data_IF_502335905890
#
_entry.id   IF_502335905890
#
_cell.length_a   1.000
_cell.length_b   1.000
_cell.length_c   1.000
_cell.angle_alpha   90.00
_cell.angle_beta   90.00
_cell.angle_gamma   90.00
#
_symmetry.space_group_name_H-M   'P 1'
#
loop_
_entity.id
_entity.type
_entity.pdbx_description
1 polymer ?
#
# COMPACT_ATOMS: atom_id res chain seq x y z
N UNK A 1 -26.34 17.75 25.62
CA UNK A 1 -25.60 16.33 25.23
C UNK A 1 -25.97 16.00 24.04
N UNK A 2 -25.40 16.26 22.94
CA UNK A 2 -25.68 15.64 21.17
C UNK A 2 -25.32 14.24 21.87
N UNK A 3 -26.26 13.14 21.48
CA UNK A 3 -26.06 11.88 21.77
C UNK A 3 -25.09 11.98 20.59
N UNK A 4 -23.38 11.23 20.52
CA UNK A 4 -22.41 10.71 19.74
C UNK A 4 -23.30 9.78 18.90
N UNK A 5 -22.77 9.88 17.70
CA UNK A 5 -23.38 8.79 16.23
C UNK A 5 -22.70 7.85 16.17
N UNK A 6 -23.41 7.11 16.64
CA UNK A 6 -22.71 5.22 16.56
C UNK A 6 -21.43 5.23 15.46
N UNK A 7 -20.18 4.88 15.94
CA UNK A 7 -19.46 4.81 14.97
C UNK A 7 -19.79 3.92 13.77
N UNK A 8 -19.36 3.99 12.94
CA UNK A 8 -19.63 2.50 11.86
C UNK A 8 -19.18 1.26 11.89
N UNK A 9 -19.99 0.14 12.56
CA UNK A 9 -19.30 -1.15 12.77
C UNK A 9 -18.76 -1.55 11.40
N UNK A 10 -18.04 -2.77 11.35
CA UNK A 10 -17.51 -3.47 10.28
C UNK A 10 -18.85 -3.86 9.28
N UNK A 11 -19.82 -4.35 9.77
CA UNK A 11 -21.00 -4.95 9.14
C UNK A 11 -22.11 -3.70 8.86
N UNK A 12 -21.94 -3.01 9.32
CA UNK A 12 -22.99 -1.55 9.01
C UNK A 12 -21.79 -0.95 7.66
N UNK A 13 -20.68 -1.17 7.92
CA UNK A 13 -20.08 -0.40 6.51
C UNK A 13 -19.90 -1.10 5.22
N UNK A 14 -19.81 -2.44 5.73
CA UNK A 14 -20.38 -3.90 4.49
C UNK A 14 -21.53 -3.20 3.98
N UNK A 15 -22.29 -3.25 4.78
CA UNK A 15 -23.79 -2.99 3.96
C UNK A 15 -24.07 -1.54 3.39
N UNK A 16 -23.30 -0.49 4.00
CA UNK A 16 -23.74 0.97 3.17
C UNK A 16 -23.11 1.24 2.32
N UNK A 17 -21.59 0.61 2.11
CA UNK A 17 -20.34 0.14 1.50
C UNK A 17 -21.04 0.33 -0.37
N UNK A 18 -20.65 1.44 -1.47
CA UNK A 18 -21.36 1.55 -2.52
C UNK A 18 -20.44 0.49 -3.15
N UNK A 19 -21.65 0.22 -4.27
CA UNK A 19 -21.16 -1.23 -5.83
C UNK A 19 -20.00 -1.15 -5.71
N UNK A 20 -19.25 0.31 -6.62
CA UNK A 20 -18.37 0.38 -7.01
C UNK A 20 -16.87 0.21 -5.56
N UNK A 21 -16.75 0.47 -4.52
CA UNK A 21 -16.13 0.06 -3.43
C UNK A 21 -15.73 -1.20 -3.73
N UNK A 22 -16.73 -1.83 -3.65
CA UNK A 22 -17.00 -3.49 -3.40
C UNK A 22 -16.12 -4.04 -4.28
N UNK A 23 -16.29 -3.62 -5.52
CA UNK A 23 -15.80 -4.27 -6.47
C UNK A 23 -14.38 -3.87 -6.46
N UNK A 24 -13.68 -2.43 -5.99
CA UNK A 24 -12.33 -2.58 -5.99
C UNK A 24 -11.53 -3.46 -4.85
N UNK A 25 -12.76 -3.45 -3.98
CA UNK A 25 -12.04 -4.16 -3.16
C UNK A 25 -11.75 -5.87 -3.45
N UNK A 26 -12.82 -6.24 -3.86
CA UNK A 26 -12.91 -7.83 -4.39
C UNK A 26 -11.78 -7.68 -5.93
N UNK A 27 -11.24 -6.79 -6.67
CA UNK A 27 -10.69 -6.83 -7.60
C UNK A 27 -9.27 -7.00 -6.90
N UNK A 28 -8.81 -6.12 -6.18
CA UNK A 28 -7.88 -6.13 -5.18
C UNK A 28 -7.46 -7.68 -4.68
N UNK A 29 -8.52 -8.01 -3.87
CA UNK A 29 -8.70 -9.53 -3.53
C UNK A 29 -7.97 -10.12 -4.46
N UNK A 30 -8.94 -10.24 -5.58
CA UNK A 30 -8.27 -11.02 -6.97
C UNK A 30 -6.93 -10.97 -7.67
N UNK A 31 -6.58 -9.89 -7.77
CA UNK A 31 -4.98 -9.67 -8.67
C UNK A 31 -3.93 -9.83 -6.78
N UNK A 32 -4.43 -9.72 -6.12
CA UNK A 32 -2.96 -10.74 -5.21
C UNK A 32 -3.53 -11.30 -5.14
N UNK A 33 -4.74 -12.17 -4.93
CA UNK A 33 -4.72 -14.12 -5.19
C UNK A 33 -3.85 -14.63 -6.20
N UNK A 34 -3.58 -13.59 -7.39
CA UNK A 34 -2.73 -13.82 -9.04
C UNK A 34 -1.85 -13.37 -9.25
N UNK A 35 -1.19 -12.40 -7.95
CA UNK A 35 0.36 -11.82 -8.05
C UNK A 35 1.57 -12.74 -8.43
N UNK A 36 1.48 -14.03 -9.60
CA UNK A 36 2.78 -14.86 -9.26
C UNK A 36 3.66 -13.88 -9.73
N UNK A 37 3.42 -13.15 -10.70
CA UNK A 37 4.74 -12.69 -11.54
C UNK A 37 5.90 -12.13 -10.12
N UNK A 38 5.40 -11.70 -9.06
CA UNK A 38 7.11 -11.24 -8.80
C UNK A 38 7.61 -12.42 -7.66
N UNK A 39 6.70 -13.70 -7.47
CA UNK A 39 7.29 -14.82 -6.52
C UNK A 39 7.98 -15.66 -7.57
N UNK A 40 7.55 -15.93 -8.69
CA UNK A 40 7.61 -16.63 -9.28
C UNK A 40 8.75 -16.55 -10.73
N UNK A 41 8.79 -15.31 -11.13
CA UNK A 41 9.28 -14.29 -12.01
C UNK A 41 11.55 -15.40 -12.45
N UNK A 42 11.82 -15.33 -11.20
CA UNK A 42 12.89 -15.74 -11.12
C UNK A 42 13.28 -16.87 -11.30
N UNK A 43 12.13 -18.01 -10.63
CA UNK A 43 12.17 -19.50 -11.28
C UNK A 43 11.91 -20.07 -12.73
N UNK A 44 11.14 -18.63 -13.14
CA UNK A 44 10.38 -19.16 -14.50
C UNK A 44 11.59 -18.81 -15.01
N UNK A 45 12.14 -17.87 -15.16
CA UNK A 45 12.99 -17.14 -16.49
C UNK A 45 14.32 -18.52 -16.15
N UNK A 46 14.81 -18.81 -14.93
CA UNK A 46 16.24 -19.94 -14.81
C UNK A 46 15.67 -21.11 -15.19
N UNK A 47 14.50 -21.14 -15.38
CA UNK A 47 13.86 -22.37 -16.30
C UNK A 47 13.80 -22.95 -17.52
N UNK A 48 14.14 -21.07 -18.28
CA UNK A 48 14.06 -21.20 -19.55
C UNK A 48 15.18 -21.17 -19.76
N UNK A 49 16.57 -21.13 -19.30
CA UNK A 49 17.83 -21.03 -19.46
C UNK A 49 18.60 -19.51 -18.98
N UNK A 50 17.57 -18.35 -18.71
CA UNK A 50 18.30 -17.22 -18.47
C UNK A 50 19.13 -17.34 -16.95
N UNK A 51 20.15 -16.96 -16.90
CA UNK A 51 20.87 -16.76 -15.99
C UNK A 51 20.84 -15.75 -14.80
N UNK A 52 20.80 -16.54 -13.18
CA UNK A 52 20.00 -15.51 -12.02
C UNK A 52 20.44 -14.18 -12.12
N UNK A 53 22.17 -13.73 -13.08
CA UNK A 53 21.94 -12.19 -13.07
C UNK A 53 21.30 -12.00 -14.22
N UNK A 54 20.48 -12.24 -14.97
CA UNK A 54 19.58 -11.51 -16.00
C UNK A 54 18.11 -11.87 -15.13
N UNK A 55 17.92 -12.79 -14.87
CA UNK A 55 16.72 -12.93 -14.28
C UNK A 55 16.54 -11.47 -13.05
N UNK A 56 17.49 -11.57 -12.26
CA UNK A 56 18.00 -9.93 -11.29
C UNK A 56 17.39 -9.01 -12.19
N UNK A 57 18.06 -8.79 -13.10
CA UNK A 57 17.65 -7.46 -14.15
C UNK A 57 16.60 -7.27 -14.21
N UNK A 58 15.83 -8.38 -14.95
CA UNK A 58 14.12 -8.57 -14.79
C UNK A 58 13.84 -8.01 -13.77
N UNK A 59 13.68 -9.04 -13.00
CA UNK A 59 13.14 -8.52 -11.48
C UNK A 59 13.18 -7.13 -11.34
N UNK A 60 14.66 -6.47 -10.91
CA UNK A 60 14.54 -4.91 -11.08
C UNK A 60 14.17 -4.23 -11.77
N UNK A 61 13.61 -4.64 -13.18
CA UNK A 61 12.91 -4.16 -13.97
C UNK A 61 11.22 -3.48 -13.70
N UNK A 62 10.74 -4.97 -12.94
CA UNK A 62 9.51 -4.90 -12.37
C UNK A 62 9.22 -3.78 -11.20
N UNK A 63 10.43 -3.75 -10.62
CA UNK A 63 10.57 -2.43 -9.45
C UNK A 63 10.51 -0.85 -10.10
N UNK A 64 11.51 -1.30 -10.76
CA UNK A 64 11.34 0.45 -11.73
C UNK A 64 9.98 0.57 -11.88
N UNK A 65 9.34 0.04 -12.71
CA UNK A 65 7.94 0.04 -13.04
C UNK A 65 7.40 0.19 -12.32
N UNK A 66 7.19 -0.28 -11.32
CA UNK A 66 5.82 -0.49 -10.01
C UNK A 66 6.25 0.93 -9.28
N UNK A 67 7.65 1.67 -9.34
CA UNK A 67 7.86 2.79 -8.39
C UNK A 67 7.33 4.02 -9.42
N UNK A 68 7.51 3.90 -11.17
CA UNK A 68 6.96 4.91 -11.61
C UNK A 68 5.54 4.69 -12.10
N UNK A 69 4.50 3.32 -11.98
CA UNK A 69 3.50 3.11 -12.04
C UNK A 69 3.11 4.06 -11.21
N UNK A 70 3.37 4.03 -9.83
CA UNK A 70 2.78 4.68 -8.77
C UNK A 70 2.79 6.14 -8.99
N UNK A 71 3.93 7.19 -9.38
CA UNK A 71 4.10 8.06 -9.65
C UNK A 71 3.20 8.43 -10.61
N UNK A 72 3.22 7.68 -11.76
CA UNK A 72 2.21 8.25 -12.80
C UNK A 72 1.01 8.07 -13.12
N UNK A 73 0.76 7.12 -12.19
CA UNK A 73 -0.81 6.57 -12.23
C UNK A 73 -1.60 7.57 -11.99
N UNK A 74 -1.54 8.52 -10.43
CA UNK A 74 -1.96 9.32 -10.07
C UNK A 74 -2.05 10.01 -10.82
N UNK A 75 -1.23 11.06 -11.40
CA UNK A 75 -0.71 12.04 -12.17
C UNK A 75 -1.96 11.88 -13.44
N UNK A 76 -1.95 10.57 -13.79
CA UNK A 76 -2.82 9.78 -15.45
C UNK A 76 -4.25 10.25 -14.51
N UNK A 77 -4.62 9.76 -13.60
CA UNK A 77 -6.33 9.32 -13.05
C UNK A 77 -6.70 10.95 -12.91
N UNK A 78 -5.51 12.00 -12.45
CA UNK A 78 -6.30 13.32 -12.65
C UNK A 78 -6.36 14.04 -14.06
N UNK A 79 -6.12 13.23 -14.54
CA UNK A 79 -6.13 13.80 -16.21
C UNK A 79 -7.49 13.04 -17.02
N UNK A 80 -7.27 11.93 -17.38
CA UNK A 80 -8.09 11.14 -17.95
C UNK A 80 -9.31 10.37 -16.51
N UNK A 81 -9.63 10.29 -15.73
CA UNK A 81 -10.65 9.84 -14.81
C UNK A 81 -9.65 8.33 -14.23
N UNK A 82 -10.20 8.10 -12.92
CA UNK A 82 -10.14 6.94 -12.07
C UNK A 82 -10.38 5.77 -12.84
N UNK A 83 -11.68 5.50 -13.04
CA UNK A 83 -11.83 4.05 -14.22
C UNK A 83 -11.14 4.14 -15.71
N UNK A 84 -10.99 4.92 -16.26
CA UNK A 84 -10.15 4.64 -17.71
C UNK A 84 -8.38 4.23 -17.14
N UNK A 85 -8.12 4.54 -16.01
CA UNK A 85 -6.38 4.58 -15.68
C UNK A 85 -6.72 2.61 -14.93
N UNK A 86 -7.64 2.78 -14.05
CA UNK A 86 -7.77 1.46 -13.32
C UNK A 86 -8.30 0.27 -15.19
N UNK A 87 -9.08 0.58 -15.49
CA UNK A 87 -9.40 -0.37 -17.07
C UNK A 87 -7.83 -0.34 -18.04
N UNK A 88 -7.76 0.71 -18.00
CA UNK A 88 -5.87 0.61 -18.96
C UNK A 88 -5.14 -0.19 -18.56
N UNK A 89 -4.73 0.11 -17.01
CA UNK A 89 -3.87 -0.57 -16.26
C UNK A 89 -3.80 -2.06 -15.71
N UNK A 90 -4.94 -2.56 -15.58
CA UNK A 90 -5.49 -3.97 -15.75
C UNK A 90 -5.08 -4.66 -17.28
N UNK A 91 -5.62 -3.75 -18.16
CA UNK A 91 -5.50 -4.43 -19.33
C UNK A 91 -4.14 -4.53 -19.65
N UNK A 92 -3.20 -3.41 -19.57
CA UNK A 92 -2.03 -3.08 -19.39
C UNK A 92 -0.99 -4.29 -19.27
N UNK A 93 -1.15 -4.68 -17.58
CA UNK A 93 -0.82 -5.73 -16.76
C UNK A 93 -1.51 -7.15 -17.22
N UNK A 94 -2.52 -7.51 -17.83
CA UNK A 94 -2.99 -8.40 -18.55
C UNK A 94 -1.74 -8.84 -19.71
N UNK A 95 -1.78 -8.01 -20.81
CA UNK A 95 -1.38 -8.25 -21.65
C UNK A 95 0.16 -8.06 -21.13
N UNK A 96 0.90 -7.52 -20.89
CA UNK A 96 2.57 -7.80 -20.69
C UNK A 96 2.95 -8.91 -19.87
N UNK A 97 1.62 -9.03 -18.75
CA UNK A 97 2.27 -10.94 -17.57
C UNK A 97 2.25 -11.39 -19.00
N UNK A 98 1.28 -11.57 -19.46
CA UNK A 98 1.19 -12.72 -20.65
C UNK A 98 2.38 -13.07 -21.66
N UNK A 99 2.78 -11.54 -22.15
CA UNK A 99 3.96 -11.95 -22.96
C UNK A 99 5.35 -11.96 -22.35
N UNK A 100 5.14 -12.06 -20.82
CA UNK A 100 6.49 -12.37 -20.34
C UNK A 100 6.59 -13.61 -20.20
N UNK A 101 5.82 -14.74 -21.04
CA UNK A 101 6.41 -15.84 -21.37
C UNK A 101 6.32 -16.56 -22.31
N UNK A 102 6.76 -14.72 -23.59
CA UNK A 102 7.53 -14.90 -25.24
C UNK A 102 8.45 -14.53 -24.68
N UNK A 103 9.19 -13.98 -23.55
CA UNK A 103 10.60 -13.18 -23.56
C UNK A 103 11.69 -14.37 -24.31
N UNK A 104 12.19 -13.67 -25.52
CA UNK A 104 13.65 -14.62 -26.23
C UNK A 104 15.08 -13.87 -25.59
N UNK A 105 14.81 -12.94 -24.76
CA UNK A 105 15.65 -12.48 -24.22
C UNK A 105 15.84 -11.43 -23.43
N UNK A 106 16.91 -11.48 -22.43
CA UNK A 106 16.80 -10.22 -20.82
C UNK A 106 16.17 -9.09 -21.34
N UNK A 107 17.04 -8.10 -22.40
CA UNK A 107 16.49 -6.43 -23.10
C UNK A 107 15.02 -6.55 -23.17
N UNK A 108 15.09 -7.76 -23.70
CA UNK A 108 12.81 -7.29 -23.92
C UNK A 108 12.53 -8.03 -22.84
N UNK A 109 12.89 -9.04 -21.85
CA UNK A 109 12.62 -9.40 -20.60
C UNK A 109 12.48 -8.53 -19.45
N UNK A 110 13.52 -7.92 -19.36
CA UNK A 110 13.48 -6.24 -18.91
C UNK A 110 12.27 -5.14 -19.42
N UNK A 111 11.99 -4.79 -20.81
CA UNK A 111 11.20 -3.52 -20.91
C UNK A 111 9.74 -4.23 -20.78
N UNK A 112 9.65 -5.66 -20.84
CA UNK A 112 8.36 -6.30 -21.08
C UNK A 112 7.76 -6.35 -19.13
N UNK A 113 8.53 -6.42 -18.44
CA UNK A 113 8.86 -6.89 -17.11
C UNK A 113 8.34 -5.39 -16.37
N UNK A 114 9.34 -4.34 -16.86
CA UNK A 114 8.97 -2.51 -16.32
C UNK A 114 7.76 -2.14 -16.54
N UNK A 115 7.69 -2.42 -18.18
CA UNK A 115 6.15 -2.18 -18.50
C UNK A 115 4.86 -2.71 -17.35
N UNK A 116 5.13 -4.60 -17.06
CA UNK A 116 3.92 -5.18 -16.63
C UNK A 116 3.89 -4.46 -14.75
N UNK A 117 5.10 -4.03 -14.69
CA UNK A 117 5.21 -3.42 -12.97
C UNK A 117 4.78 -2.02 -13.23
N UNK A 118 5.01 -1.19 -14.28
CA UNK A 118 4.41 0.12 -13.83
C UNK A 118 2.70 0.23 -14.22
N UNK A 119 2.25 -0.95 -15.08
CA UNK A 119 1.00 -0.97 -15.20
C UNK A 119 -0.13 -1.44 -13.88
N UNK A 120 0.93 -2.44 -13.83
CA UNK A 120 0.29 -3.08 -12.08
C UNK A 120 -0.10 -2.52 -11.03
N UNK A 121 1.10 -1.17 -10.76
CA UNK A 121 1.08 -0.12 -9.79
C UNK A 121 0.44 0.83 -10.08
N UNK A 122 0.13 1.17 -11.49
CA UNK A 122 -0.74 2.60 -11.50
C UNK A 122 -2.36 2.59 -10.90
N UNK A 123 -2.81 1.37 -11.54
CA UNK A 123 -3.76 1.68 -10.59
C UNK A 123 -4.51 1.92 -9.32
N UNK A 124 -3.12 1.51 -8.38
CA UNK A 124 -3.26 1.43 -7.23
C UNK A 124 -3.71 3.00 -6.87
N UNK A 125 -2.83 4.07 -6.95
CA UNK A 125 -3.32 5.69 -6.41
C UNK A 125 -4.33 5.91 -7.17
N UNK A 126 -5.01 5.53 -8.34
CA UNK A 126 -6.47 5.98 -8.64
C UNK A 126 -7.83 5.27 -8.10
N UNK A 127 -7.39 3.85 -7.97
CA UNK A 127 -8.33 3.06 -6.50
C UNK A 127 -8.63 4.14 -5.22
N UNK A 128 -7.18 3.98 -4.35
CA UNK A 128 -7.28 4.71 -3.38
C UNK A 128 -8.32 5.54 -3.45
N UNK A 129 -7.76 7.08 -4.67
CA UNK A 129 -8.41 8.15 -4.46
C UNK A 129 -10.06 8.07 -4.68
N UNK A 130 -10.38 7.48 -5.62
CA UNK A 130 -11.60 6.69 -5.92
C UNK A 130 -12.23 6.18 -4.91
N UNK A 131 -11.43 5.37 -3.92
CA UNK A 131 -12.60 4.95 -2.68
C UNK A 131 -12.33 6.24 -2.09
N UNK A 132 -11.61 6.73 -1.29
CA UNK A 132 -11.25 8.54 -0.85
C UNK A 132 -13.24 8.97 -0.84
N UNK A 133 -13.00 9.27 -2.49
CA UNK A 133 -14.50 10.00 -2.66
C UNK A 133 -15.72 9.49 -2.73
N UNK A 134 -15.92 7.95 -2.92
CA UNK A 134 -16.86 7.19 -2.77
C UNK A 134 -17.33 6.90 -1.21
N UNK A 135 -16.67 6.92 -0.89
CA UNK A 135 -16.65 6.54 1.26
C UNK A 135 -16.70 8.02 1.82
N UNK A 136 -17.57 8.14 2.58
CA UNK A 136 -17.95 8.90 3.85
C UNK A 136 -16.39 8.97 4.83
N UNK A 137 -16.10 10.53 5.26
CA UNK A 137 -14.97 10.56 5.95
C UNK A 137 -14.76 10.05 6.74
N UNK A 138 -15.46 9.32 7.87
CA UNK A 138 -15.55 8.71 9.06
C UNK A 138 -15.45 6.80 8.82
N UNK A 139 -15.92 6.40 7.77
CA UNK A 139 -15.60 5.25 6.97
C UNK A 139 -13.98 4.82 6.31
N UNK A 140 -13.51 6.01 6.00
CA UNK A 140 -12.30 5.43 5.39
C UNK A 140 -11.23 4.73 5.69
N UNK A 141 -10.88 4.81 7.42
CA UNK A 141 -10.03 4.03 8.18
C UNK A 141 -10.37 2.74 8.26
N UNK A 142 -11.87 2.07 7.79
CA UNK A 142 -12.63 1.10 7.98
C UNK A 142 -12.57 0.44 6.94
N UNK A 143 -12.47 1.11 5.27
CA UNK A 143 -12.63 0.74 4.45
C UNK A 143 -10.98 0.44 3.96
N UNK A 144 -9.96 1.24 4.39
CA UNK A 144 -8.48 1.32 4.28
C UNK A 144 -8.32 -0.50 4.62
N UNK A 145 -8.57 -0.29 5.80
CA UNK A 145 -7.92 -1.94 6.82
C UNK A 145 -9.38 -3.05 5.94
N UNK A 146 -10.32 -2.98 5.20
CA UNK A 146 -10.51 -4.04 4.50
C UNK A 146 -9.44 -4.00 3.30
N UNK A 147 -9.64 -2.54 2.29
CA UNK A 147 -8.42 -3.03 1.60
C UNK A 147 -7.30 -3.79 1.68
N UNK A 148 -6.57 -3.53 2.68
CA UNK A 148 -5.52 -4.03 3.60
C UNK A 148 -5.66 -5.80 4.11
N UNK A 149 -6.99 -6.50 4.25
CA UNK A 149 -7.55 -7.14 4.92
C UNK A 149 -7.28 -8.23 3.12
N UNK A 150 -8.20 -7.91 2.37
CA UNK A 150 -8.00 -8.32 0.84
C UNK A 150 -6.29 -8.45 0.45
N UNK A 151 -5.75 -7.50 0.41
CA UNK A 151 -4.10 -7.40 0.25
C UNK A 151 -3.81 -8.98 0.94
N UNK A 152 -3.41 -8.57 2.50
CA UNK A 152 -3.12 -9.71 3.45
C UNK A 152 -3.57 -10.92 2.84
N UNK A 153 -4.86 -11.61 2.66
CA UNK A 153 -5.10 -12.74 2.50
C UNK A 153 -5.12 -13.19 1.24
N UNK A 154 -4.75 -11.82 0.37
CA UNK A 154 -4.53 -12.50 -1.21
C UNK A 154 -2.91 -12.99 -1.14
N UNK A 155 -2.11 -12.13 -0.78
CA UNK A 155 -0.95 -12.42 -0.78
C UNK A 155 0.07 -13.44 0.32
N UNK A 156 -1.18 -13.79 1.69
CA UNK A 156 -0.73 -15.03 2.26
C UNK A 156 -1.29 -17.00 1.23
N UNK A 157 -2.39 -16.51 0.69
CA UNK A 157 -3.20 -17.47 0.32
C UNK A 157 -2.80 -18.06 -1.60
N UNK A 158 -2.48 -16.33 -1.74
CA UNK A 158 -1.88 -16.86 -3.13
C UNK A 158 -0.93 -17.97 -3.62
N UNK A 159 0.56 -17.65 -2.73
CA UNK A 159 1.26 -19.04 -2.89
C UNK A 159 0.94 -19.90 -2.34
N UNK A 160 0.07 -20.52 -1.97
CA UNK A 160 -0.95 -21.61 -1.87
C UNK A 160 -1.46 -22.06 -3.24
N UNK A 161 -2.44 -21.09 -3.77
CA UNK A 161 -2.98 -21.66 -5.04
C UNK A 161 -1.58 -21.95 -6.27
N UNK A 162 -0.80 -20.67 -6.47
CA UNK A 162 0.35 -21.18 -7.03
C UNK A 162 1.00 -22.66 -6.82
N UNK A 163 1.25 -23.31 -5.62
CA UNK A 163 1.60 -24.29 -5.43
C UNK A 163 0.81 -25.43 -6.37
N UNK A 164 -0.43 -25.11 -5.77
CA UNK A 164 -1.46 -26.31 -5.84
C UNK A 164 -1.66 -26.59 -7.85
N UNK A 165 -1.47 -24.81 -8.30
CA UNK A 165 -1.58 -25.22 -9.87
C UNK A 165 -0.05 -25.24 -10.43
N UNK A 166 1.14 -25.28 -9.55
CA UNK A 166 2.18 -25.88 -10.13
C UNK A 166 2.22 -27.43 -9.83
N UNK A 167 1.52 -28.12 -9.21
CA UNK A 167 1.35 -29.51 -9.24
C UNK A 167 0.92 -30.21 -10.39
N UNK A 168 -0.21 -29.48 -11.56
CA UNK A 168 -0.81 -29.87 -12.25
C UNK A 168 -0.28 -29.50 -13.64
N UNK A 169 0.09 -28.33 -13.82
CA UNK A 169 0.58 -26.94 -14.50
C UNK A 169 1.98 -26.74 -14.66
N UNK A 170 2.26 -25.63 -16.00
CA UNK A 170 3.91 -25.54 -15.72
C UNK A 170 3.31 -23.56 -14.91
N UNK A 171 5.14 -23.15 -15.22
CA UNK A 171 4.89 -21.95 -14.75
C UNK A 171 4.36 -20.91 -15.46
N UNK A 172 4.18 -21.44 -17.15
CA UNK A 172 3.79 -20.76 -17.80
C UNK A 172 2.23 -19.95 -17.67
N UNK A 173 1.35 -21.57 -17.03
CA UNK A 173 0.18 -21.33 -16.39
C UNK A 173 -0.31 -19.98 -15.75
N UNK A 174 0.97 -20.75 -14.60
CA UNK A 174 0.82 -19.00 -13.85
C UNK A 174 0.77 -17.69 -14.07
N UNK A 175 0.93 -17.61 -14.90
CA UNK A 175 1.68 -16.28 -15.88
C UNK A 175 0.28 -15.59 -16.46
N UNK A 176 -0.08 -16.31 -17.31
CA UNK A 176 -1.71 -16.81 -17.67
C UNK A 176 -2.74 -16.64 -16.91
N UNK A 177 -2.89 -17.19 -15.65
CA UNK A 177 -3.73 -16.98 -15.25
C UNK A 177 -3.52 -15.65 -14.08
N UNK A 178 -2.32 -15.23 -14.01
CA UNK A 178 -2.63 -13.37 -13.35
C UNK A 178 -2.77 -12.85 -14.16
N UNK A 179 -2.79 -13.09 -15.57
CA UNK A 179 -3.11 -12.36 -16.61
C UNK A 179 -4.59 -11.93 -16.95
N UNK A 180 -5.34 -13.30 -17.23
CA UNK A 180 -6.52 -13.74 -17.21
C UNK A 180 -7.21 -12.98 -15.81
N UNK A 181 -6.69 -12.75 -14.63
CA UNK A 181 -7.56 -12.57 -13.26
C UNK A 181 -7.59 -10.53 -13.33
N UNK A 182 -5.91 -10.13 -14.02
CA UNK A 182 -6.48 -8.98 -14.23
C UNK A 182 -7.37 -8.32 -15.29
N UNK A 183 -6.98 -9.38 -16.50
CA UNK A 183 -8.15 -8.95 -17.58
C UNK A 183 -9.52 -9.15 -16.90
N UNK A 184 -9.70 -9.95 -16.07
CA UNK A 184 -11.17 -10.13 -15.58
C UNK A 184 -11.55 -8.70 -14.47
N UNK A 185 -10.94 -8.32 -13.49
CA UNK A 185 -10.63 -7.47 -13.20
C UNK A 185 -10.88 -6.13 -13.85
N UNK A 186 -10.32 -5.73 -15.23
CA UNK A 186 -10.52 -4.65 -16.07
C UNK A 186 -11.38 -4.68 -17.03
N UNK A 187 -12.00 -5.79 -17.06
CA UNK A 187 -13.71 -6.22 -17.63
C UNK A 187 -14.66 -5.68 -16.61
N UNK A 188 -14.85 -6.46 -15.24
CA UNK A 188 -15.71 -6.00 -14.49
C UNK A 188 -15.99 -4.52 -14.17
N UNK A 189 -14.43 -3.89 -14.22
CA UNK A 189 -13.71 -2.15 -13.86
C UNK A 189 -14.65 -1.38 -14.62
N UNK A 190 -14.45 -2.07 -16.28
CA UNK A 190 -14.64 -1.42 -17.15
C UNK A 190 -16.88 -1.63 -17.01
N UNK A 191 -17.49 -2.36 -17.10
CA UNK A 191 -18.70 -2.88 -17.08
C UNK A 191 -19.58 -2.00 -15.50
N UNK A 192 -19.01 -2.35 -14.80
CA UNK A 192 -19.68 -2.12 -13.35
C UNK A 192 -18.94 -0.21 -12.55
N UNK A 193 -17.98 0.03 -13.14
CA UNK A 193 -17.85 0.93 -12.63
C UNK A 193 -18.11 2.22 -13.46
N UNK A 194 -19.40 2.58 -13.34
CA UNK A 194 -20.06 3.60 -14.15
C UNK A 194 -19.13 4.85 -13.97
N UNK A 195 -18.96 5.95 -15.11
CA UNK A 195 -18.13 7.25 -14.88
C UNK A 195 -18.67 7.61 -14.11
N UNK A 196 -17.73 8.02 -12.77
CA UNK A 196 -18.79 9.19 -11.68
C UNK A 196 -18.93 9.80 -12.15
N UNK A 197 -18.94 11.11 -11.13
CA UNK A 197 -18.62 12.47 -11.69
C UNK A 197 -17.87 12.88 -11.91
N UNK A 198 -16.93 13.20 -13.54
CA UNK A 198 -15.79 13.08 -13.97
C UNK A 198 -15.26 14.25 -13.35
N UNK A 199 -13.53 13.44 -12.55
CA UNK A 199 -13.13 14.36 -11.82
C UNK A 199 -12.67 15.74 -12.42
N UNK A 200 -13.77 16.88 -11.68
CA UNK A 200 -13.43 18.30 -12.22
C UNK A 200 -12.11 18.39 -12.79
N UNK A 201 -12.20 18.13 -14.03
CA UNK A 201 -10.69 18.38 -14.56
C UNK A 201 -10.22 19.72 -13.97
N UNK A 202 -8.99 19.57 -13.53
CA UNK A 202 -8.08 20.65 -12.43
C UNK A 202 -8.15 21.75 -13.46
N UNK A 203 -8.80 22.08 -15.02
CA UNK A 203 -8.84 23.26 -15.67
C UNK A 203 -10.35 23.99 -15.64
N UNK A 204 -10.87 23.05 -14.98
CA UNK A 204 -12.30 24.07 -14.72
C UNK A 204 -12.82 24.54 -13.58
N UNK A 205 -11.64 24.62 -12.69
CA UNK A 205 -11.44 25.13 -10.99
C UNK A 205 -10.65 26.52 -11.01
N UNK A 206 -9.88 26.54 -11.76
CA UNK A 206 -9.11 27.76 -11.59
C UNK A 206 -9.41 28.56 -13.13
N UNK A 207 -9.46 29.67 -13.03
CA UNK A 207 -9.91 30.55 -14.34
C UNK A 207 -7.91 31.49 -14.29
N UNK A 208 -7.53 31.19 -13.36
CA UNK A 208 -5.70 31.36 -13.41
C UNK A 208 -4.64 30.07 -13.80
N UNK A 209 -4.12 30.59 -14.66
CA UNK A 209 -3.71 30.38 -15.85
C UNK A 209 -2.23 29.18 -15.32
N UNK A 210 -2.35 28.45 -14.30
CA UNK A 210 -1.31 27.55 -13.91
C UNK A 210 -2.45 26.15 -13.17
N UNK A 211 -2.14 24.95 -14.37
CA UNK A 211 -2.23 23.56 -13.16
C UNK A 211 -1.74 23.30 -12.40
N UNK A 212 -2.50 23.07 -11.86
CA UNK A 212 -1.45 22.52 -10.04
C UNK A 212 -0.69 21.07 -10.22
N UNK A 213 0.00 21.56 -10.21
CA UNK A 213 0.91 20.24 -10.41
C UNK A 213 1.24 19.65 -9.32
N UNK A 214 2.98 18.51 -9.48
CA UNK A 214 3.45 17.89 -8.34
C UNK A 214 4.38 18.96 -7.36
N UNK A 215 4.42 20.38 -7.64
CA UNK A 215 5.41 21.11 -7.20
C UNK A 215 4.01 21.93 -6.24
N UNK A 216 3.38 22.03 -6.07
CA UNK A 216 2.34 22.48 -4.96
C UNK A 216 2.02 21.22 -4.14
N UNK A 217 1.99 19.80 -4.26
CA UNK A 217 1.98 18.82 -3.30
C UNK A 217 3.15 19.14 -2.10
N UNK A 218 4.46 19.11 -3.35
CA UNK A 218 6.03 19.17 -2.77
C UNK A 218 6.13 20.35 -2.28
N UNK A 219 4.99 21.40 -1.98
CA UNK A 219 5.30 22.80 -1.23
C UNK A 219 4.69 22.41 0.26
N UNK A 220 3.88 21.84 0.50
CA UNK A 220 2.68 21.00 1.48
C UNK A 220 3.89 20.65 2.32
N UNK A 221 4.71 21.31 3.32
CA UNK A 221 5.84 21.23 4.53
C UNK A 221 4.96 19.86 5.24
N UNK A 222 3.95 20.20 5.61
CA UNK A 222 3.20 19.25 6.78
C UNK A 222 3.13 17.67 5.89
N UNK A 223 2.67 17.94 5.04
CA UNK A 223 2.50 16.48 4.00
C UNK A 223 4.15 15.76 3.76
N UNK A 224 4.80 16.85 3.52
CA UNK A 224 6.31 16.18 3.27
C UNK A 224 6.65 15.60 4.46
N UNK A 225 6.32 16.05 5.29
CA UNK A 225 7.07 15.65 6.82
C UNK A 225 6.67 14.31 6.78
N UNK A 226 5.36 14.00 7.02
CA UNK A 226 4.57 12.42 6.86
C UNK A 226 5.04 11.85 5.61
N UNK A 227 5.38 12.32 4.59
CA UNK A 227 5.82 11.23 3.58
C UNK A 227 7.14 11.03 4.03
N UNK A 228 8.40 12.19 4.45
CA UNK A 228 9.25 11.15 4.79
C UNK A 228 9.32 10.57 6.34
N UNK A 229 8.10 10.42 6.98
CA UNK A 229 8.11 9.62 8.31
C UNK A 229 7.61 7.71 7.53
N UNK A 230 6.78 8.55 6.13
CA UNK A 230 6.40 6.74 5.73
C UNK A 230 7.42 5.85 5.13
N UNK A 231 8.45 6.75 4.48
CA UNK A 231 9.60 6.10 3.84
C UNK A 231 10.48 5.59 4.90
N UNK A 232 10.68 6.37 5.89
CA UNK A 232 11.83 5.85 6.88
C UNK A 232 10.98 4.43 7.40
N UNK A 233 9.69 4.46 7.72
CA UNK A 233 9.26 3.57 8.46
C UNK A 233 9.43 2.27 7.17
N UNK A 234 8.94 2.37 6.00
CA UNK A 234 9.13 1.14 4.98
C UNK A 234 10.44 0.53 4.83
N UNK A 235 11.70 1.50 5.61
CA UNK A 235 13.03 1.32 5.37
C UNK A 235 12.91 0.24 6.67
N UNK A 236 12.63 0.49 7.71
CA UNK A 236 11.99 -0.38 9.04
C UNK A 236 11.27 -1.61 8.80
N UNK A 237 10.63 -1.26 8.21
CA UNK A 237 9.22 -2.60 7.99
C UNK A 237 9.63 -3.48 7.06
N UNK A 238 10.39 -3.31 6.10
CA UNK A 238 10.73 -4.14 4.85
C UNK A 238 11.92 -5.40 5.72
N UNK A 239 12.20 -5.14 7.16
CA UNK A 239 13.40 -5.61 7.69
C UNK A 239 13.10 -7.23 8.19
N UNK A 240 12.01 -7.19 8.67
CA UNK A 240 11.12 -8.20 8.53
C UNK A 240 11.33 -9.71 7.95
N UNK A 241 11.59 -8.98 6.46
CA UNK A 241 11.92 -9.86 5.16
C UNK A 241 13.47 -10.04 5.11
N UNK A 242 14.23 -8.97 5.42
CA UNK A 242 15.60 -8.98 4.75
C UNK A 242 16.33 -9.22 6.36
N UNK A 243 16.61 -8.13 7.01
CA UNK A 243 17.39 -8.73 8.48
C UNK A 243 17.16 -9.73 9.07
N UNK A 244 15.32 -10.04 9.35
CA UNK A 244 15.09 -10.93 10.44
C UNK A 244 15.33 -12.33 10.21
N UNK A 245 15.86 -12.59 9.00
CA UNK A 245 15.86 -14.38 9.15
C UNK A 245 17.50 -14.27 9.58
N UNK A 246 18.48 -13.43 8.52
CA UNK A 246 19.68 -13.50 9.18
C UNK A 246 19.87 -13.48 10.54
N UNK A 247 19.46 -12.26 11.83
CA UNK A 247 19.47 -12.19 12.73
C UNK A 247 19.01 -14.00 13.04
N UNK A 248 17.93 -14.19 13.03
CA UNK A 248 17.56 -15.37 13.70
C UNK A 248 18.40 -16.63 13.69
N UNK A 249 19.12 -16.68 12.30
CA UNK A 249 19.85 -17.89 11.70
C UNK A 249 21.45 -17.57 12.63
N UNK A 250 21.57 -16.00 12.71
CA UNK A 250 22.96 -15.75 13.31
C UNK A 250 23.09 -15.71 14.80
N UNK A 251 21.84 -15.70 15.31
CA UNK A 251 21.37 -15.86 16.75
C UNK A 251 21.60 -17.85 17.33
N UNK A 252 21.92 -18.55 16.62
CA UNK A 252 21.56 -19.71 16.32
C UNK A 252 20.55 -20.63 16.21
N UNK A 253 18.85 -20.12 15.84
CA UNK A 253 18.26 -20.23 15.54
C UNK A 253 17.99 -20.49 14.07
N UNK A 254 16.90 -22.28 14.39
CA UNK A 254 16.33 -22.84 12.99
C UNK A 254 15.51 -21.84 12.31
N UNK A 255 15.39 -22.04 11.22
CA UNK A 255 14.80 -21.54 9.80
C UNK A 255 12.71 -21.80 10.27
N UNK A 256 12.55 -22.40 10.69
CA UNK A 256 11.44 -22.97 11.90
C UNK A 256 11.19 -21.86 12.54
N UNK A 257 12.20 -21.53 13.49
CA UNK A 257 12.00 -20.06 14.45
C UNK A 257 11.32 -19.20 13.47
N UNK A 258 12.15 -18.55 12.27
CA UNK A 258 12.04 -17.59 11.34
C UNK A 258 10.35 -17.58 10.80
N UNK A 259 10.09 -18.88 10.40
CA UNK A 259 8.97 -18.88 9.55
C UNK A 259 7.47 -18.68 10.43
N UNK A 260 8.11 -19.78 12.12
CA UNK A 260 6.82 -19.28 13.38
C UNK A 260 6.59 -17.82 13.10
N UNK A 261 7.52 -16.97 13.71
CA UNK A 261 7.57 -15.42 13.90
C UNK A 261 6.59 -14.77 12.62
N UNK A 262 6.72 -15.28 11.31
CA UNK A 262 6.40 -14.96 9.92
C UNK A 262 4.70 -15.33 10.66
N UNK A 263 4.33 -16.69 11.18
CA UNK A 263 3.26 -17.29 11.29
C UNK A 263 2.08 -16.67 12.86
N UNK A 264 2.88 -15.70 13.66
CA UNK A 264 2.35 -15.22 14.34
C UNK A 264 2.08 -13.57 13.77
N UNK A 265 3.06 -12.92 13.25
CA UNK A 265 2.58 -11.96 12.11
C UNK A 265 1.59 -12.23 11.37
N UNK A 266 1.19 -12.88 10.75
CA UNK A 266 -0.08 -13.16 9.64
C UNK A 266 -1.33 -13.41 10.68
N UNK A 267 -1.50 -14.34 11.79
CA UNK A 267 -2.18 -14.50 12.17
C UNK A 267 -2.05 -13.03 13.56
N UNK A 268 -1.67 -12.31 13.65
CA UNK A 268 -2.36 -11.09 14.48
C UNK A 268 -2.78 -9.64 13.80
N UNK A 269 -2.36 -10.08 12.24
CA UNK A 269 -2.64 -8.98 11.15
C UNK A 269 -4.19 -9.84 11.31
N UNK A 270 -4.59 -10.87 10.96
CA UNK A 270 -5.50 -11.51 10.11
C UNK A 270 -6.74 -11.15 11.22
N UNK A 271 -6.14 -11.34 12.66
CA UNK A 271 -7.19 -11.79 13.76
C UNK A 271 -7.30 -10.44 14.03
N UNK A 272 -6.64 -9.20 14.30
CA UNK A 272 -6.31 -7.80 15.07
C UNK A 272 -6.93 -6.52 14.41
N UNK A 273 -6.73 -6.87 12.41
CA UNK A 273 -6.83 -5.72 12.08
C UNK A 273 -8.03 -5.14 12.01
N UNK A 274 -8.94 -5.79 11.04
CA UNK A 274 -10.46 -5.30 11.23
C UNK A 274 -11.42 -4.66 12.85
N UNK A 275 -10.67 -5.57 13.96
CA UNK A 275 -11.13 -4.89 15.42
C UNK A 275 -10.24 -4.10 15.96
N UNK A 276 -9.18 -3.75 15.62
CA UNK A 276 -8.25 -2.04 16.03
C UNK A 276 -8.86 -1.19 15.21
N UNK A 277 -8.83 -1.31 13.74
CA UNK A 277 -9.75 -0.30 13.17
C UNK A 277 -10.69 0.26 13.27
N UNK A 278 -11.73 -0.38 14.11
CA UNK A 278 -12.83 0.44 14.86
C UNK A 278 -12.66 1.26 16.21
N UNK A 279 -11.24 0.95 16.57
CA UNK A 279 -11.05 1.85 17.60
C UNK A 279 -9.84 3.26 17.00
N UNK A 280 -9.41 3.14 16.34
CA UNK A 280 -8.41 3.79 15.81
C UNK A 280 -8.48 5.09 15.02
N UNK A 281 -9.97 4.43 14.34
CA UNK A 281 -10.66 5.65 13.72
C UNK A 281 -11.55 6.50 14.27
N UNK A 282 -11.38 6.13 15.82
CA UNK A 282 -11.98 7.81 16.74
C UNK A 282 -11.49 8.61 17.10
N UNK A 283 -9.53 8.14 16.74
CA UNK A 283 -8.38 9.06 17.17
C UNK A 283 -8.40 9.71 16.24
N UNK A 284 -7.47 11.19 15.88
CA UNK A 284 -6.94 11.98 15.08
C UNK A 284 -6.11 11.23 14.87
N UNK A 285 -6.21 11.23 13.30
CA UNK A 285 -5.71 10.05 12.14
C UNK A 285 -3.83 10.13 12.18
N UNK A 286 -3.17 11.55 12.62
CA UNK A 286 -1.59 11.24 13.42
C UNK A 286 -1.39 10.66 14.66
N UNK A 287 -2.47 9.97 15.41
CA UNK A 287 -2.38 9.48 16.37
C UNK A 287 -2.39 7.75 16.40
N UNK A 288 -2.87 6.94 15.39
CA UNK A 288 -2.61 6.10 15.07
C UNK A 288 -1.70 5.39 14.49
N UNK A 289 -1.29 6.77 13.38
CA UNK A 289 0.28 6.62 12.46
C UNK A 289 1.01 6.22 13.55
N UNK A 290 1.39 7.43 14.21
CA UNK A 290 2.91 7.57 15.09
C UNK A 290 2.78 6.46 16.16
N UNK A 291 1.29 6.28 17.22
CA UNK A 291 1.39 5.15 17.99
C UNK A 291 1.85 4.06 17.32
N UNK A 292 1.64 3.70 15.67
CA UNK A 292 1.93 2.63 15.21
C UNK A 292 3.52 2.25 14.82
N UNK A 293 3.98 3.37 14.31
CA UNK A 293 5.45 3.24 14.27
C UNK A 293 6.03 3.39 15.20
N UNK A 294 6.02 3.95 16.06
CA UNK A 294 6.29 4.12 17.70
C UNK A 294 6.87 2.43 18.42
N UNK A 295 5.60 1.90 17.95
CA UNK A 295 5.64 0.08 18.63
C UNK A 295 6.72 -0.56 17.38
N UNK A 296 6.28 -0.77 16.03
CA UNK A 296 7.84 -1.00 15.23
C UNK A 296 8.66 -0.73 15.67
N UNK A 297 9.18 0.78 16.09
CA UNK A 297 10.60 0.87 16.85
C UNK A 297 10.99 0.42 17.80
N UNK A 298 10.20 0.35 18.70
CA UNK A 298 9.98 -0.68 20.15
C UNK A 298 10.69 -2.18 19.49
N UNK A 299 9.68 -2.30 18.63
CA UNK A 299 9.42 -3.94 18.04
C UNK A 299 11.24 -4.79 17.74
N UNK A 300 11.58 -3.56 17.10
CA UNK A 300 13.44 -3.67 16.04
C UNK A 300 13.68 -3.56 17.89
N UNK A 301 13.95 -2.99 18.64
CA UNK A 301 14.83 -2.18 19.39
C UNK A 301 14.99 -3.53 20.80
N UNK A 302 13.43 -4.33 20.82
CA UNK A 302 13.65 -5.92 21.43
C UNK A 302 14.75 -6.54 20.93
N UNK A 303 15.09 -6.81 19.81
CA UNK A 303 15.59 -7.28 18.95
C UNK A 303 17.41 -7.26 19.50
N UNK A 304 17.63 -6.36 20.00
CA UNK A 304 18.99 -6.16 20.55
C UNK A 304 19.68 -6.70 21.51
N UNK A 305 18.69 -6.80 22.12
CA UNK A 305 19.01 -7.80 23.84
C UNK A 305 18.65 -9.28 23.73
N UNK A 306 18.69 -9.82 25.01
CA UNK A 306 18.56 -11.72 24.76
C UNK A 306 18.00 -11.70 23.67
N UNK A 307 18.10 -13.17 22.93
CA UNK A 307 17.29 -13.52 21.71
C UNK A 307 16.76 -14.83 22.32
N UNK A 308 15.72 -15.69 23.34
CA UNK A 308 15.23 -16.82 23.51
C UNK A 308 14.34 -16.16 22.50
N UNK A 309 13.49 -17.48 22.35
CA UNK A 309 12.81 -17.47 21.12
C UNK A 309 11.47 -16.45 21.78
N UNK A 310 10.85 -16.83 22.98
CA UNK A 310 10.04 -15.81 23.83
C UNK A 310 10.13 -14.19 22.91
N UNK A 311 11.71 -13.65 23.61
CA UNK A 311 11.65 -12.20 22.94
C UNK A 311 11.37 -12.03 21.47
N UNK A 312 12.08 -13.12 21.19
CA UNK A 312 11.85 -13.05 19.73
C UNK A 312 10.28 -12.83 19.08
N UNK A 313 9.51 -13.59 19.90
CA UNK A 313 8.04 -13.69 19.21
C UNK A 313 7.27 -12.44 19.96
N UNK A 314 7.57 -11.98 20.91
CA UNK A 314 7.37 -10.70 21.87
C UNK A 314 7.50 -9.56 21.15
N UNK A 315 8.50 -9.71 20.48
CA UNK A 315 8.96 -8.45 19.25
C UNK A 315 8.49 -8.58 18.32
N UNK A 316 8.32 -9.76 17.89
CA UNK A 316 7.45 -10.09 16.06
C UNK A 316 6.23 -9.46 16.36
N UNK A 317 5.66 -9.93 17.44
CA UNK A 317 4.23 -9.41 18.21
C UNK A 317 4.04 -7.65 18.40
N UNK A 318 5.19 -7.12 19.04
CA UNK A 318 5.04 -5.67 18.89
C UNK A 318 4.71 -4.63 18.14
N UNK A 319 6.37 -5.20 16.89
CA UNK A 319 5.88 -4.31 15.43
C UNK A 319 4.94 -4.85 14.86
N UNK A 320 4.41 -6.06 15.08
CA UNK A 320 2.70 -6.32 14.40
C UNK A 320 1.82 -5.57 14.43
N UNK A 321 1.69 -5.53 16.09
CA UNK A 321 0.51 -4.46 16.91
C UNK A 321 0.72 -3.27 16.32
N UNK A 322 2.16 -2.72 15.76
CA UNK A 322 2.43 -1.48 15.32
C UNK A 322 2.52 -1.24 13.92
N UNK A 323 1.97 -2.41 13.30
CA UNK A 323 1.79 -1.97 11.66
C UNK A 323 -0.03 -2.43 11.66
N UNK A 324 -0.19 -3.03 12.65
CA UNK A 324 -2.11 -2.94 12.52
C UNK A 324 -2.61 -1.50 13.05
N UNK A 325 -2.33 -1.45 13.84
CA UNK A 325 -2.51 -0.05 14.09
C UNK A 325 -1.99 1.70 12.91
N UNK A 326 -1.22 1.22 12.34
CA UNK A 326 -0.93 2.39 12.01
C UNK A 326 -1.22 2.15 10.43
N UNK A 327 -1.53 1.38 9.77
CA UNK A 327 -1.39 0.54 8.11
C UNK A 327 -2.36 1.35 7.86
N UNK A 328 -3.77 1.27 8.31
CA UNK A 328 -5.61 1.66 7.21
C UNK A 328 -4.99 3.41 7.71
N UNK A 329 -5.16 3.76 8.86
CA UNK A 329 -4.56 5.26 8.59
C UNK A 329 -3.49 5.82 7.98
N UNK A 330 -2.12 5.13 7.47
CA UNK A 330 -1.11 5.48 6.80
C UNK A 330 -1.66 5.54 5.06
N UNK A 331 -2.73 4.62 4.77
CA UNK A 331 -3.12 4.50 3.35
C UNK A 331 -4.25 5.48 4.04
N UNK A 332 -5.11 5.83 4.72
CA UNK A 332 -6.03 7.08 4.19
C UNK A 332 -5.85 8.40 4.22
N UNK A 333 -4.47 7.95 5.02
CA UNK A 333 -3.81 9.79 5.31
C UNK A 333 -3.92 11.07 4.29
N UNK A 334 -2.68 10.46 3.07
CA UNK A 334 -2.49 10.89 1.92
C UNK A 334 -4.19 11.46 1.07
N UNK A 335 -5.19 10.71 0.90
CA UNK A 335 -6.19 11.33 0.67
C UNK A 335 -7.64 12.04 1.30
N UNK A 336 -7.25 11.71 2.56
CA UNK A 336 -7.91 12.68 3.61
C UNK A 336 -7.38 14.82 3.59
N UNK A 337 -6.02 14.31 3.55
CA UNK A 337 -5.39 15.69 3.54
C UNK A 337 -5.63 16.57 1.83
N UNK A 338 -5.86 15.89 0.71
CA UNK A 338 -5.18 15.98 -0.30
C UNK A 338 -6.80 17.03 -1.08
N UNK A 339 -6.62 17.67 -1.58
CA UNK A 339 -7.55 19.04 -2.33
C UNK A 339 -7.61 17.77 -3.30
N UNK A 340 -9.10 17.99 -3.75
CA UNK A 340 -10.12 17.05 -4.06
C UNK A 340 -9.59 17.01 -5.89
N UNK A 341 -8.83 18.30 -6.11
CA UNK A 341 -8.40 18.05 -7.76
C UNK A 341 -6.79 17.46 -7.93
N UNK A 342 -6.55 17.18 -6.27
CA UNK A 342 -5.28 16.76 -5.89
C UNK A 342 -4.69 15.64 -5.93
N UNK A 343 -5.79 14.94 -5.53
CA UNK A 343 -5.93 13.35 -4.16
C UNK A 343 -5.02 12.31 -4.66
N UNK A 344 -5.15 12.21 -6.23
CA UNK A 344 -4.73 10.56 -6.94
C UNK A 344 -2.97 11.36 -6.80
N UNK A 345 -2.19 12.58 -7.00
CA UNK A 345 -1.74 13.03 -7.01
C UNK A 345 -0.39 13.11 -5.31
N UNK A 346 -1.68 13.58 -4.21
CA UNK A 346 -1.36 13.08 -2.73
C UNK A 346 -0.60 11.80 -2.52
N UNK A 347 -1.66 10.41 -2.98
CA UNK A 347 -1.36 9.50 -3.04
C UNK A 347 -0.42 9.00 -3.80
N UNK A 348 0.25 9.39 -4.62
CA UNK A 348 0.57 8.86 -5.51
C UNK A 348 2.48 9.58 -4.68
N UNK A 349 2.16 11.02 -4.46
CA UNK A 349 3.80 11.12 -3.49
C UNK A 349 3.96 10.56 -2.71
N UNK A 350 2.97 10.16 -1.49
CA UNK A 350 3.37 9.42 -0.20
C UNK A 350 3.91 7.71 -0.69
N UNK A 351 3.17 7.10 -2.11
CA UNK A 351 3.79 5.72 -2.35
C UNK A 351 4.84 5.87 -3.16
N UNK A 352 5.41 6.36 -3.67
CA UNK A 352 6.14 5.98 -4.44
C UNK A 352 7.71 6.59 -3.03
N UNK A 353 7.68 7.25 -2.13
CA UNK A 353 8.75 6.74 -1.22
C UNK A 353 8.62 5.43 -0.16
N UNK A 354 6.98 5.32 -0.03
CA UNK A 354 7.22 4.30 0.48
C UNK A 354 8.12 2.82 -0.62
N UNK A 355 7.60 2.67 -1.67
CA UNK A 355 8.40 1.66 -2.37
C UNK A 355 10.11 1.72 -2.71
N UNK A 356 10.20 2.96 -2.55
CA UNK A 356 11.63 3.21 -2.66
C UNK A 356 12.73 2.69 -1.44
N UNK A 357 11.61 2.72 -0.26
CA UNK A 357 12.26 2.18 1.41
C UNK A 357 12.06 1.16 1.26
N UNK A 358 10.82 0.21 0.14
CA UNK A 358 10.97 -1.01 0.41
C UNK A 358 12.03 -1.74 -0.58
N UNK A 359 12.62 -0.83 -1.67
CA UNK A 359 13.14 -1.67 -2.32
C UNK A 359 14.81 -1.41 -1.97
N UNK A 360 14.99 -0.11 -1.11
CA UNK A 360 16.17 0.53 -0.62
C UNK A 360 16.08 -0.46 0.62
N UNK A 361 15.62 -0.96 1.15
CA UNK A 361 15.88 -1.70 3.05
C UNK A 361 16.69 -2.70 2.84
N UNK A 362 16.08 -4.15 1.75
CA UNK A 362 16.89 -4.93 2.05
C UNK A 362 18.81 -4.70 1.88
N UNK A 363 19.09 -3.65 1.63
CA UNK A 363 20.50 -3.72 0.99
C UNK A 363 21.25 -3.02 2.44
N UNK A 364 20.03 -1.83 3.22
CA UNK A 364 20.60 -1.69 4.43
C UNK A 364 20.76 -2.46 5.64
N UNK A 365 19.71 -3.29 5.06
CA UNK A 365 19.41 -4.37 6.09
C UNK A 365 20.13 -5.61 6.37
N UNK A 366 21.03 -6.01 5.03
CA UNK A 366 22.06 -7.25 4.84
C UNK A 366 23.03 -6.24 5.12
N UNK A 367 23.62 -5.29 4.70
CA UNK A 367 24.83 -4.38 4.95
C UNK A 367 24.81 -4.11 6.52
N UNK A 368 24.00 -3.76 6.67
CA UNK A 368 23.91 -3.59 8.93
C UNK A 368 23.91 -4.74 9.80
N UNK A 369 23.26 -5.58 9.00
CA UNK A 369 23.54 -6.76 9.53
C UNK A 369 25.23 -7.26 9.42
N UNK A 370 25.37 -7.35 8.77
CA UNK A 370 27.05 -7.93 8.44
C UNK A 370 27.69 -6.85 9.12
N UNK A 371 27.92 -5.75 8.98
CA UNK A 371 28.41 -4.29 9.87
C UNK A 371 28.76 -4.59 11.23
N UNK A 372 27.44 -4.89 11.48
CA UNK A 372 26.84 -4.32 12.92
C UNK A 372 26.22 -5.73 13.84
N UNK A 373 26.09 -6.67 13.30
CA UNK A 373 25.06 -7.76 13.86
C UNK A 373 24.17 -7.18 14.26
N UNK A 374 23.38 -7.47 15.37
CA UNK A 374 22.35 -7.20 16.10
C UNK A 374 22.22 -5.38 16.09
N UNK A 375 23.26 -4.51 16.10
CA UNK A 375 23.02 -3.25 16.10
C UNK A 375 21.96 -2.53 14.96
N UNK A 376 21.90 -3.40 13.74
CA UNK A 376 20.84 -3.10 12.92
C UNK A 376 19.68 -3.01 13.65
N UNK A 377 19.57 -3.24 14.24
CA UNK A 377 18.00 -3.15 14.82
C UNK A 377 17.92 -1.91 15.38
N UNK A 378 18.91 -0.96 15.98
CA UNK A 378 19.02 -0.11 17.15
C UNK A 378 18.74 1.02 15.51
N UNK A 379 19.21 0.63 14.52
CA UNK A 379 19.38 1.74 13.15
C UNK A 379 17.90 1.78 12.94
N UNK A 380 17.32 0.46 12.29
CA UNK A 380 16.00 0.41 11.69
C UNK A 380 14.95 0.59 12.60
N UNK A 381 15.36 0.43 14.35
CA UNK A 381 14.17 1.02 15.77
C UNK A 381 14.46 2.57 15.47
N UNK A 382 15.21 3.15 15.20
CA UNK A 382 15.21 4.52 14.97
C UNK A 382 14.91 5.19 13.81
N UNK A 383 14.94 4.75 12.62
CA UNK A 383 14.38 5.02 11.84
C UNK A 383 12.51 4.91 11.69
N UNK A 384 11.93 3.98 12.51
CA UNK A 384 10.26 3.88 13.16
C UNK A 384 10.11 4.78 13.76
N UNK A 385 11.37 5.50 14.97
CA UNK A 385 10.71 6.09 16.04
C UNK A 385 10.84 7.29 15.30
N UNK A 386 12.13 7.54 14.25
CA UNK A 386 12.00 8.88 13.58
C UNK A 386 10.62 9.48 12.64
N UNK A 387 10.60 8.06 12.26
CA UNK A 387 9.05 8.17 11.42
C UNK A 387 7.60 8.60 12.56
N UNK A 388 7.73 7.93 13.32
CA UNK A 388 6.27 8.67 14.57
C UNK A 388 6.34 10.09 14.57
N UNK A 389 7.70 10.49 14.75
CA UNK A 389 7.78 12.14 15.10
C UNK A 389 7.46 12.49 14.14
N UNK A 390 8.04 12.33 13.03
CA UNK A 390 8.16 13.49 11.69
C UNK A 390 6.31 12.88 11.25
N UNK A 391 5.88 12.06 11.66
CA UNK A 391 4.12 11.59 11.36
C UNK A 391 3.43 12.87 11.99
N UNK A 392 3.83 12.42 13.80
CA UNK A 392 3.01 13.45 14.85
C UNK A 392 3.28 14.89 14.53
N UNK A 393 4.05 15.52 13.79
CA UNK A 393 4.51 16.33 13.71
C UNK A 393 3.40 17.18 12.19
N UNK A 394 3.88 15.96 11.54
CA UNK A 394 2.94 16.90 10.05
C UNK A 394 1.56 16.31 10.19
N UNK A 395 0.78 15.32 10.58
CA UNK A 395 -0.24 15.23 10.65
C UNK A 395 -1.07 15.36 11.71
N UNK A 396 -0.54 16.21 12.80
CA UNK A 396 -1.20 16.65 14.12
C UNK A 396 -1.76 15.55 14.71
N UNK A 397 -1.41 15.70 16.27
CA UNK A 397 -2.37 14.58 17.27
C UNK A 397 -3.45 14.97 17.91
N UNK A 398 -3.63 16.09 17.76
CA UNK A 398 -5.27 16.90 17.85
C UNK A 398 -6.33 16.37 16.77
N UNK A 399 -7.23 16.34 17.47
CA UNK A 399 -8.63 16.27 16.06
C UNK A 399 -8.79 17.94 15.83
N UNK A 400 -8.47 17.82 14.54
CA UNK A 400 -8.81 19.50 13.84
C UNK A 400 -10.82 19.76 14.00
N UNK A 401 -11.30 21.09 14.71
CA UNK A 401 -11.94 21.34 15.17
C UNK A 401 -12.93 21.28 13.84
N UNK A 402 -13.96 21.08 13.37
CA UNK A 402 -14.58 21.71 12.28
C UNK A 402 -14.65 22.77 11.73
N UNK A 403 -14.57 23.40 10.62
CA UNK A 403 -14.25 24.66 10.62
C UNK A 403 -15.56 24.87 10.49
N UNK A 404 -16.21 26.36 11.19
CA UNK A 404 -17.81 26.47 11.07
C UNK A 404 -17.98 26.51 10.02
N UNK A 405 -19.22 25.31 9.88
CA UNK A 405 -20.23 25.38 8.92
C UNK A 405 -20.40 26.72 7.93
N UNK A 406 -19.65 27.04 6.58
CA UNK A 406 -19.93 28.46 6.16
C UNK A 406 -21.44 28.61 6.18
N UNK A 407 -21.49 29.49 7.19
CA UNK A 407 -22.83 30.08 6.73
C UNK A 407 -23.84 30.17 5.50
N UNK A 408 -24.98 29.48 5.88
CA UNK A 408 -25.81 29.73 5.08
C UNK A 408 -25.85 30.68 4.26
N UNK A 409 -26.04 31.45 2.87
CA UNK A 409 -26.34 32.65 2.81
C UNK A 409 -27.56 32.55 3.17
N UNK A 410 -28.01 33.77 4.03
CA UNK A 410 -29.69 34.30 4.07
C UNK A 410 -30.56 33.69 2.88
N UNK A 411 -31.21 33.38 2.94
CA UNK A 411 -32.37 33.84 1.78
C UNK A 411 -33.13 34.92 1.95
N UNK A 412 -32.84 35.62 1.28
CA UNK A 412 -33.36 36.98 1.45
C UNK A 412 -34.81 37.18 1.23
N UNK A 413 -35.74 36.64 1.89
CA UNK A 413 -37.13 37.21 2.19
C UNK A 413 -37.35 38.29 1.06
N UNK A 414 -37.83 38.03 -0.32
CA UNK A 414 -38.43 39.25 -0.85
C UNK A 414 -39.88 38.74 -0.69
N UNK A 415 -40.63 39.03 0.65
CA UNK A 415 -41.82 38.98 0.43
C UNK A 415 -41.81 40.79 0.48
N UNK A 416 -42.43 41.55 -0.30
CA UNK A 416 -43.15 42.64 -0.24
C UNK A 416 -43.00 43.53 -2.00
N UNK A 417 -44.24 43.31 -2.62
CA UNK A 417 -45.14 44.69 -3.36
C UNK A 417 -46.04 43.20 -4.20
#
# INVERSE_FOLDING_TARGET
MSAAEPHPTVLSTLRTMSGPVRILLLGNLISNLAAFLNAFLVLFLTGRGFSAGESGVVLAAVMVGRISGSAIGGAVADRIGYRWVIVGSMAGTAVLTAAIVHVPNVWVGALVACGAGLTANAYRPAAMAWIVELTPKDQHVMVFSLLRLTFNVGSTVGPVGAALLLAYASYDTLFYVDAMTSLAFGVVAFAALRPGREPVPAGKAADDGERPGYGRVLADRRFMLVVLGLFLTALAYIQSSAALPLFVKGTGHSAQVYAALLTVNGFIVIACEVLLSKWTQRLPIGVPMAAGMAMLGVGHLIYTGPTPVAMLVFGTAMWTFGEVVAAPSMMAYPGLVAPPALRARYIGAATVPQQVGYAAGPMIGTAGWHAWGSGVWVLTGGFALAGAVLVGAGAGLRRRSPAPAAAEPALASSADA
#
